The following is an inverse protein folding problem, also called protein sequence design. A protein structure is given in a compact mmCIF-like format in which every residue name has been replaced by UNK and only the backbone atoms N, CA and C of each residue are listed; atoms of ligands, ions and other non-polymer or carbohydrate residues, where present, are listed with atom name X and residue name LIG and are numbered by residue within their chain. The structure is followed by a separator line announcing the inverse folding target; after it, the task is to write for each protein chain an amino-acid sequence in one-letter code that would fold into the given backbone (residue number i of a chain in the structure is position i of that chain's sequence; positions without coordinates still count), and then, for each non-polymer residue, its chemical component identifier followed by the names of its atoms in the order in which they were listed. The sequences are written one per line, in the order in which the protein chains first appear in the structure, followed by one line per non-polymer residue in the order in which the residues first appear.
data_IF_104787634285
#
_entry.id   IF_104787634285
#
_cell.length_a   1.000
_cell.length_b   1.000
_cell.length_c   1.000
_cell.angle_alpha   90.00
_cell.angle_beta   90.00
_cell.angle_gamma   90.00
#
_symmetry.space_group_name_H-M   'P 1'
#
loop_
_entity.id
_entity.type
_entity.pdbx_description
1 polymer ?
#
# COMPACT_ATOMS: atom_id res chain seq x y z
N UNK A 1 24.71 0.20 56.96
CA UNK A 1 23.58 0.15 56.31
C UNK A 1 23.30 1.17 55.33
N UNK A 2 23.03 1.60 54.08
CA UNK A 2 22.59 0.28 53.70
C UNK A 2 23.45 0.30 51.94
N UNK A 3 23.50 -1.20 51.42
CA UNK A 3 23.76 -1.46 50.23
C UNK A 3 22.79 -1.07 49.55
N UNK A 4 22.98 0.09 48.67
CA UNK A 4 21.94 0.57 47.64
C UNK A 4 21.84 -0.79 46.65
N UNK A 5 20.86 -1.50 46.32
CA UNK A 5 20.74 -2.22 45.56
C UNK A 5 21.20 -2.24 44.27
N UNK A 6 22.17 -2.49 43.63
CA UNK A 6 22.59 -2.75 41.90
C UNK A 6 21.85 -3.86 41.46
N UNK A 7 20.46 -2.90 40.66
CA UNK A 7 19.96 -3.75 39.51
C UNK A 7 20.40 -3.11 38.40
N UNK A 8 21.69 -4.48 37.55
CA UNK A 8 22.38 -4.25 36.61
C UNK A 8 21.47 -4.77 35.56
N UNK A 9 21.39 -3.80 34.39
CA UNK A 9 20.63 -4.63 33.11
C UNK A 9 21.64 -4.76 32.39
N UNK A 10 22.52 -6.31 32.51
CA UNK A 10 23.35 -6.69 31.11
C UNK A 10 22.76 -7.37 30.79
N UNK A 11 22.23 -8.26 29.99
CA UNK A 11 22.23 -8.70 28.74
C UNK A 11 22.11 -8.09 27.58
N UNK A 12 22.93 -8.17 26.31
CA UNK A 12 23.47 -7.55 25.61
C UNK A 12 22.55 -7.64 24.26
N UNK A 13 21.70 -8.63 24.55
CA UNK A 13 21.46 -9.70 23.62
C UNK A 13 20.02 -10.11 23.51
N UNK A 14 18.69 -9.56 24.05
CA UNK A 14 17.77 -10.32 24.49
C UNK A 14 16.81 -8.74 24.43
N UNK A 15 15.32 -9.14 23.36
CA UNK A 15 14.74 -8.41 22.90
C UNK A 15 13.88 -7.21 24.11
N UNK A 16 13.36 -8.09 25.89
CA UNK A 16 13.08 -7.96 26.75
C UNK A 16 13.90 -7.93 27.63
N UNK A 17 14.07 -6.95 28.80
CA UNK A 17 15.04 -6.24 29.52
C UNK A 17 14.25 -6.32 31.05
N UNK A 18 14.50 -7.47 32.18
CA UNK A 18 13.87 -7.30 33.62
C UNK A 18 15.00 -6.97 34.52
N UNK A 19 14.52 -5.77 35.41
CA UNK A 19 15.02 -5.93 36.18
C UNK A 19 14.89 -6.41 37.38
N UNK A 20 15.85 -6.85 37.60
CA UNK A 20 15.87 -8.36 38.62
C UNK A 20 17.36 -8.71 39.62
N UNK A 21 17.23 -8.43 40.91
CA UNK A 21 18.15 -8.48 41.67
C UNK A 21 19.55 -8.98 41.96
N UNK A 22 20.15 -9.10 41.92
CA UNK A 22 22.08 -10.01 41.57
C UNK A 22 21.65 -11.14 41.96
N UNK A 23 20.82 -11.82 43.04
CA UNK A 23 20.64 -13.12 43.25
C UNK A 23 19.72 -14.38 42.65
N UNK A 24 19.08 -13.28 41.35
CA UNK A 24 18.44 -14.46 40.70
C UNK A 24 18.92 -14.78 39.22
N UNK A 25 20.47 -14.36 39.03
CA UNK A 25 20.56 -15.06 37.71
C UNK A 25 20.67 -16.54 37.01
N UNK A 26 20.48 -17.27 37.53
CA UNK A 26 20.72 -18.69 36.76
C UNK A 26 19.24 -19.34 36.49
N UNK A 27 18.04 -19.11 37.08
CA UNK A 27 16.87 -19.53 36.44
C UNK A 27 15.99 -19.11 36.37
N UNK A 28 15.92 -18.34 35.12
CA UNK A 28 14.92 -17.21 34.65
C UNK A 28 13.88 -17.64 33.40
N UNK A 29 13.02 -18.74 33.52
CA UNK A 29 12.20 -18.76 32.37
C UNK A 29 11.06 -17.35 32.29
N UNK A 30 11.00 -16.56 31.00
CA UNK A 30 10.09 -15.50 31.10
C UNK A 30 8.78 -16.14 30.32
N UNK A 31 7.70 -16.43 31.09
CA UNK A 31 5.96 -17.01 30.63
C UNK A 31 5.27 -15.85 30.30
N UNK A 32 5.34 -14.63 30.68
CA UNK A 32 4.63 -13.48 29.48
C UNK A 32 4.79 -12.44 30.50
N UNK A 33 4.75 -11.10 29.38
CA UNK A 33 4.78 -10.04 29.80
C UNK A 33 3.21 -9.40 29.49
N UNK A 34 2.87 -8.21 30.24
CA UNK A 34 1.92 -8.04 30.42
C UNK A 34 1.70 -6.22 31.44
N UNK A 35 0.58 -5.91 31.09
CA UNK A 35 0.31 -4.14 31.06
C UNK A 35 -1.28 -4.68 32.32
N UNK A 36 -1.69 -3.57 33.04
CA UNK A 36 -3.08 -3.58 33.50
C UNK A 36 -3.93 -2.39 32.98
N UNK A 37 -5.36 -2.49 32.80
CA UNK A 37 -5.89 -1.31 31.89
C UNK A 37 -6.24 0.07 32.68
N UNK A 38 -5.92 -0.06 33.84
CA UNK A 38 -6.10 1.13 35.27
C UNK A 38 -4.96 1.37 36.09
N UNK A 39 -3.77 1.89 35.45
CA UNK A 39 -2.90 2.46 36.50
C UNK A 39 -2.73 3.87 36.80
N UNK A 40 -3.72 4.50 36.91
CA UNK A 40 -4.04 5.93 36.54
C UNK A 40 -3.23 6.68 38.13
N UNK A 41 -3.00 5.79 39.19
CA UNK A 41 -2.29 6.15 40.04
C UNK A 41 -0.63 6.00 40.50
N UNK A 42 -0.45 5.31 39.21
CA UNK A 42 1.01 4.96 39.45
C UNK A 42 1.95 5.49 38.47
N UNK A 43 3.27 5.54 38.56
CA UNK A 43 4.49 6.35 37.81
C UNK A 43 4.34 5.44 36.66
N UNK A 44 4.13 4.75 36.30
CA UNK A 44 4.62 4.11 35.10
C UNK A 44 3.13 3.09 34.72
N UNK A 45 2.48 3.99 33.42
CA UNK A 45 1.34 3.14 33.02
C UNK A 45 1.21 1.61 32.56
N UNK A 46 0.39 1.24 33.06
CA UNK A 46 0.11 -0.34 32.92
C UNK A 46 0.53 -1.00 33.95
N UNK A 47 1.71 -0.77 35.13
CA UNK A 47 2.45 -1.29 36.17
C UNK A 47 1.79 -1.06 37.07
N UNK A 48 0.64 -1.38 37.69
CA UNK A 48 0.31 -1.92 39.01
C UNK A 48 -0.42 -3.37 39.34
N UNK A 49 -0.67 -3.46 40.82
CA UNK A 49 -1.57 -5.17 41.18
C UNK A 49 -2.96 -5.34 39.86
N UNK A 50 -2.75 -6.39 39.85
CA UNK A 50 -3.69 -6.95 39.11
C UNK A 50 -5.07 -7.00 39.55
N UNK A 51 -5.18 -6.98 40.79
CA UNK A 51 -6.28 -6.39 41.74
C UNK A 51 -6.57 -5.48 42.48
N UNK A 52 -7.85 -4.56 42.50
CA UNK A 52 -7.81 -3.59 43.29
C UNK A 52 -9.20 -3.25 43.58
N UNK A 53 -9.42 -2.86 44.69
CA UNK A 53 -10.61 -2.90 45.02
C UNK A 53 -11.26 -4.20 45.42
N UNK A 54 -11.38 -5.08 45.56
CA UNK A 54 -12.04 -6.38 45.69
C UNK A 54 -11.77 -6.58 44.26
N UNK A 55 -11.83 -6.11 43.04
CA UNK A 55 -12.29 -6.59 42.01
C UNK A 55 -10.57 -7.34 40.77
N UNK A 56 -10.54 -8.40 40.35
CA UNK A 56 -9.53 -8.25 38.93
C UNK A 56 -9.47 -7.45 38.16
N UNK A 57 -8.54 -6.56 37.78
CA UNK A 57 -8.40 -5.80 36.93
C UNK A 57 -7.89 -6.34 35.15
N UNK A 58 -8.50 -5.95 33.85
CA UNK A 58 -8.44 -6.72 33.18
C UNK A 58 -6.66 -6.91 32.67
N UNK A 59 -5.89 -8.05 32.17
CA UNK A 59 -5.00 -7.71 31.77
C UNK A 59 -4.50 -7.70 30.40
N UNK A 60 -3.89 -7.05 30.06
CA UNK A 60 -3.35 -7.25 28.20
C UNK A 60 -1.73 -7.30 28.22
N UNK A 61 -2.13 -9.01 27.57
CA UNK A 61 -0.78 -9.59 27.54
C UNK A 61 -0.38 -8.67 25.92
N UNK A 62 1.35 -8.70 26.37
CA UNK A 62 1.95 -8.49 25.23
C UNK A 62 2.62 -9.12 24.28
N UNK A 63 2.45 -9.86 23.19
CA UNK A 63 3.25 -10.92 22.66
C UNK A 63 3.33 -10.72 20.98
N UNK A 64 2.25 -9.52 20.46
CA UNK A 64 2.64 -9.24 18.99
C UNK A 64 3.89 -8.71 18.62
N UNK A 65 4.56 -8.28 19.24
CA UNK A 65 6.31 -7.49 18.77
C UNK A 65 6.63 -8.64 18.13
N UNK A 66 6.73 -10.36 18.27
CA UNK A 66 7.34 -11.58 17.88
C UNK A 66 6.83 -11.58 16.70
N UNK A 67 6.17 -11.26 16.28
CA UNK A 67 4.80 -11.33 14.67
C UNK A 67 5.19 -10.44 13.81
N UNK A 68 5.84 -9.26 14.42
CA UNK A 68 5.93 -7.52 13.82
C UNK A 68 7.00 -7.98 12.25
N UNK A 69 7.68 -8.50 12.56
CA UNK A 69 8.72 -8.63 11.11
C UNK A 69 8.17 -9.40 9.60
N UNK A 70 7.58 -10.48 10.61
CA UNK A 70 6.92 -11.51 9.50
C UNK A 70 5.89 -10.73 8.63
N UNK A 71 4.92 -10.15 9.49
CA UNK A 71 3.35 -9.33 9.75
C UNK A 71 4.07 -8.17 8.06
N UNK A 72 5.54 -7.75 8.45
CA UNK A 72 5.35 -6.39 7.98
C UNK A 72 6.29 -6.68 6.49
N UNK A 73 6.77 -8.39 6.26
CA UNK A 73 7.21 -8.84 5.45
C UNK A 73 6.21 -9.80 4.45
N UNK A 74 5.45 -10.50 4.97
CA UNK A 74 3.68 -10.30 4.29
C UNK A 74 3.17 -9.18 3.65
N UNK A 75 2.99 -8.10 4.32
CA UNK A 75 2.88 -6.92 3.88
C UNK A 75 3.62 -6.20 2.33
N UNK A 76 4.51 -6.26 2.67
CA UNK A 76 5.03 -6.15 1.34
C UNK A 76 5.40 -6.94 -0.04
N UNK A 77 5.07 -8.15 0.37
CA UNK A 77 4.45 -9.08 -0.92
C UNK A 77 2.71 -9.14 -1.07
N UNK A 78 2.28 -8.74 0.02
CA UNK A 78 0.73 -8.20 -0.49
C UNK A 78 0.83 -6.65 -1.60
N UNK A 79 1.85 -5.64 -1.52
CA UNK A 79 2.01 -4.43 -1.97
C UNK A 79 2.09 -4.93 -3.41
N UNK A 80 3.20 -5.81 -3.75
CA UNK A 80 3.62 -6.26 -4.59
C UNK A 80 2.80 -7.28 -5.49
N UNK A 81 1.91 -8.07 -5.24
CA UNK A 81 1.04 -8.87 -5.78
C UNK A 81 0.13 -7.90 -6.93
N UNK A 82 -0.51 -7.01 -6.97
CA UNK A 82 -1.07 -6.50 -8.45
C UNK A 82 -0.24 -6.18 -8.98
N UNK A 83 1.16 -6.06 -8.92
CA UNK A 83 1.58 -5.29 -10.02
C UNK A 83 2.18 -6.81 -10.62
N UNK A 84 2.57 -7.87 -10.30
CA UNK A 84 2.84 -9.12 -10.20
C UNK A 84 1.98 -9.56 -11.32
N UNK A 85 0.30 -9.72 -11.05
CA UNK A 85 -0.18 -10.62 -11.49
C UNK A 85 -0.71 -9.15 -12.35
N UNK A 86 -0.59 -7.56 -12.69
CA UNK A 86 -1.05 -7.01 -14.18
C UNK A 86 0.17 -7.51 -15.08
N UNK A 87 1.55 -7.60 -14.67
CA UNK A 87 2.61 -8.63 -15.62
C UNK A 87 2.53 -9.68 -16.18
N UNK A 88 1.58 -10.67 -15.42
CA UNK A 88 1.22 -11.64 -15.40
C UNK A 88 0.33 -12.31 -16.84
N UNK A 89 -0.99 -10.80 -16.46
CA UNK A 89 -1.76 -10.94 -17.42
C UNK A 89 -1.84 -10.17 -18.80
N UNK A 90 -0.88 -9.09 -18.50
CA UNK A 90 -0.45 -8.29 -19.58
C UNK A 90 0.11 -9.26 -20.77
N UNK A 91 1.05 -10.09 -20.31
CA UNK A 91 1.85 -10.90 -21.34
C UNK A 91 2.82 -10.12 -21.98
N UNK A 92 3.16 -8.97 -21.79
CA UNK A 92 3.84 -7.97 -22.74
C UNK A 92 3.40 -7.71 -23.89
N UNK A 93 2.49 -7.57 -24.70
CA UNK A 93 1.81 -7.63 -25.34
C UNK A 93 2.28 -5.71 -25.98
N UNK A 94 1.86 -4.94 -25.03
CA UNK A 94 2.36 -3.77 -25.01
C UNK A 94 4.04 -3.44 -25.71
N UNK A 95 4.79 -4.03 -25.24
CA UNK A 95 6.14 -4.18 -25.24
C UNK A 95 6.82 -4.59 -26.48
N UNK A 96 6.10 -5.60 -26.91
CA UNK A 96 6.37 -6.69 -28.12
C UNK A 96 5.70 -5.75 -29.42
N UNK A 97 4.94 -4.82 -29.15
CA UNK A 97 4.31 -3.80 -29.82
C UNK A 97 4.83 -2.39 -30.18
N UNK A 98 5.80 -2.38 -29.44
CA UNK A 98 6.72 -1.28 -29.48
C UNK A 98 8.35 -1.87 -29.47
N UNK A 99 8.38 -2.89 -29.62
CA UNK A 99 9.86 -3.32 -29.66
C UNK A 99 10.70 -2.46 -30.95
N UNK A 100 10.15 -2.84 -32.30
CA UNK A 100 10.31 -2.39 -33.36
C UNK A 100 10.57 -1.01 -33.24
N UNK A 101 9.81 -0.23 -33.02
CA UNK A 101 9.74 1.25 -32.39
C UNK A 101 11.05 1.87 -32.11
N UNK A 102 11.03 0.91 -31.09
CA UNK A 102 12.47 1.75 -29.73
C UNK A 102 13.72 0.88 -30.46
N UNK A 103 13.68 -0.23 -31.11
CA UNK A 103 15.20 -0.75 -31.78
C UNK A 103 15.49 0.32 -32.99
N UNK A 104 14.16 0.71 -33.44
CA UNK A 104 15.07 1.33 -34.77
C UNK A 104 14.86 2.86 -34.89
N UNK A 105 14.42 3.74 -33.38
CA UNK A 105 14.37 4.96 -33.29
C UNK A 105 15.23 5.92 -33.92
N UNK A 106 15.93 5.72 -33.88
CA UNK A 106 17.49 6.69 -34.79
C UNK A 106 16.66 6.43 -36.08
N UNK A 107 17.00 5.10 -36.63
CA UNK A 107 16.60 5.43 -38.32
C UNK A 107 14.91 6.05 -38.23
N UNK A 108 14.04 5.71 -37.40
CA UNK A 108 12.59 6.41 -37.84
C UNK A 108 12.60 8.06 -37.75
N UNK A 109 13.58 8.47 -37.00
CA UNK A 109 13.82 9.76 -37.00
C UNK A 109 14.62 10.80 -38.24
N UNK A 110 15.56 10.01 -39.30
CA UNK A 110 16.15 10.40 -39.90
C UNK A 110 15.16 10.16 -41.13
N UNK A 111 14.74 8.44 -41.15
CA UNK A 111 13.66 8.25 -42.63
C UNK A 111 12.30 8.52 -42.32
N UNK A 112 11.88 9.28 -42.45
CA UNK A 112 9.96 9.45 -42.72
C UNK A 112 9.13 8.52 -43.83
N UNK A 113 10.02 8.27 -44.72
CA UNK A 113 9.38 7.09 -45.15
C UNK A 113 9.57 5.72 -44.45
N UNK A 114 10.29 5.00 -44.13
CA UNK A 114 10.33 4.04 -42.66
C UNK A 114 9.38 4.32 -41.79
N UNK A 115 9.03 5.38 -41.33
CA UNK A 115 8.58 5.63 -40.00
C UNK A 115 6.89 5.59 -40.35
N UNK A 116 6.33 5.84 -41.59
CA UNK A 116 5.39 5.95 -42.03
C UNK A 116 4.66 4.33 -42.14
N UNK A 117 6.01 3.75 -43.01
CA UNK A 117 5.56 2.36 -43.15
C UNK A 117 4.99 1.52 -41.90
N UNK A 118 6.32 1.65 -41.39
CA UNK A 118 5.95 1.08 -39.48
C UNK A 118 4.78 1.45 -39.11
N UNK A 119 4.18 2.67 -39.04
CA UNK A 119 2.96 3.40 -38.13
C UNK A 119 1.89 2.46 -38.53
N UNK A 120 2.20 2.57 -40.45
CA UNK A 120 1.04 1.84 -40.95
C UNK A 120 0.78 0.69 -40.87
N UNK A 121 1.66 -0.35 -40.17
CA UNK A 121 1.93 -1.91 -40.46
C UNK A 121 1.26 -2.05 -39.32
N UNK A 122 1.64 -1.08 -37.79
CA UNK A 122 1.23 -1.21 -36.30
C UNK A 122 -0.11 -0.51 -36.51
N UNK A 123 -0.73 0.26 -37.70
CA UNK A 123 -2.11 0.69 -37.23
C UNK A 123 -2.87 -0.02 -38.02
N UNK A 124 -2.39 -1.08 -38.69
CA UNK A 124 -3.15 -2.25 -39.47
C UNK A 124 -3.18 -3.41 -38.85
N UNK A 125 -2.01 -3.44 -38.07
CA UNK A 125 -2.52 -4.56 -36.90
C UNK A 125 -3.32 -4.29 -35.33
N UNK A 126 -3.40 -2.89 -34.90
CA UNK A 126 -4.62 -2.37 -34.06
C UNK A 126 -5.75 -2.49 -34.70
N UNK A 127 -5.83 -2.13 -36.13
CA UNK A 127 -7.23 -2.38 -36.45
C UNK A 127 -7.64 -3.89 -37.10
N UNK A 128 -7.24 -4.34 -37.42
CA UNK A 128 -7.40 -6.16 -37.20
C UNK A 128 -7.94 -6.67 -36.02
N UNK A 129 -7.65 -6.06 -34.94
CA UNK A 129 -7.81 -6.65 -33.45
C UNK A 129 -8.53 -5.55 -32.65
N UNK A 130 -9.21 -4.58 -33.17
CA UNK A 130 -10.48 -3.78 -32.33
C UNK A 130 -10.55 -4.92 -31.91
N UNK A 131 -11.57 -4.92 -30.65
CA UNK A 131 -12.35 -5.15 -29.67
C UNK A 131 -12.16 -6.53 -29.21
N UNK A 132 -11.50 -7.37 -29.19
CA UNK A 132 -10.13 -8.23 -29.27
C UNK A 132 -9.61 -8.05 -27.38
N UNK A 133 -9.41 -6.54 -27.16
CA UNK A 133 -8.56 -6.20 -25.96
C UNK A 133 -9.67 -6.32 -24.90
N UNK A 134 -10.84 -6.76 -25.15
CA UNK A 134 -11.81 -6.63 -23.82
C UNK A 134 -11.32 -7.39 -22.81
N UNK A 135 -11.01 -8.73 -22.59
CA UNK A 135 -10.65 -9.25 -21.63
C UNK A 135 -9.38 -9.19 -20.84
N UNK A 136 -8.59 -8.32 -21.57
CA UNK A 136 -6.94 -7.71 -21.39
C UNK A 136 -7.52 -6.91 -20.34
N UNK A 137 -8.29 -5.74 -20.66
CA UNK A 137 -8.50 -4.81 -20.11
C UNK A 137 -9.51 -5.03 -19.04
N UNK A 138 -10.47 -5.99 -18.93
CA UNK A 138 -11.08 -6.28 -17.56
C UNK A 138 -9.85 -6.66 -16.17
N UNK A 139 -8.94 -6.95 -17.12
CA UNK A 139 -7.90 -7.35 -16.13
C UNK A 139 -6.70 -6.71 -15.60
N UNK A 140 -6.81 -5.11 -16.32
CA UNK A 140 -6.27 -4.21 -15.65
C UNK A 140 -7.16 -3.29 -14.30
N UNK A 141 -8.42 -3.75 -14.92
CA UNK A 141 -9.21 -3.03 -14.02
C UNK A 141 -9.41 -3.52 -13.05
N UNK A 142 -9.39 -4.74 -12.93
CA UNK A 142 -9.27 -5.81 -11.98
C UNK A 142 -8.06 -5.82 -11.11
N UNK A 143 -6.96 -5.16 -11.52
CA UNK A 143 -5.17 -5.57 -10.84
C UNK A 143 -5.49 -3.89 -10.17
N UNK A 144 -6.10 -3.24 -10.88
CA UNK A 144 -6.14 -1.56 -10.47
C UNK A 144 -7.23 -1.65 -8.89
N UNK A 145 -8.01 -2.02 -9.05
CA UNK A 145 -9.13 -2.74 -7.97
C UNK A 145 -8.57 -3.19 -7.01
N UNK A 146 -7.76 -4.28 -7.00
CA UNK A 146 -7.10 -5.37 -6.21
C UNK A 146 -6.07 -4.40 -5.41
N UNK A 147 -5.23 -3.42 -6.04
CA UNK A 147 -4.27 -2.43 -5.76
C UNK A 147 -5.73 -1.52 -4.36
N UNK A 148 -6.48 -1.18 -4.64
CA UNK A 148 -7.08 -0.43 -3.63
C UNK A 148 -7.88 -1.42 -2.73
N UNK A 149 -8.00 -2.31 -2.99
CA UNK A 149 -8.36 -3.62 -2.09
C UNK A 149 -7.49 -3.75 -0.70
N UNK A 150 -6.32 -3.62 -1.47
CA UNK A 150 -4.99 -4.60 -1.37
C UNK A 150 -4.41 -3.19 0.03
N UNK A 151 -4.51 -2.00 -0.31
CA UNK A 151 -4.39 -0.99 1.08
C UNK A 151 -5.31 -1.02 2.25
N UNK A 152 -6.68 -1.07 1.68
CA UNK A 152 -7.88 -1.17 3.19
C UNK A 152 -7.48 -2.83 3.73
N UNK A 153 -7.05 -3.90 2.93
CA UNK A 153 -6.45 -4.82 3.50
C UNK A 153 -5.52 -4.96 4.55
N UNK A 154 -4.37 -4.24 3.79
CA UNK A 154 -2.64 -3.61 4.83
C UNK A 154 -3.55 -2.74 6.33
N UNK A 155 -4.29 -1.73 5.63
CA UNK A 155 -4.54 -1.05 7.16
C UNK A 155 -5.38 -1.76 8.36
N UNK A 156 -6.02 -2.50 7.77
CA UNK A 156 -7.05 -3.47 8.45
C UNK A 156 -6.54 -4.79 9.25
N UNK A 157 -5.50 -5.22 8.74
CA UNK A 157 -4.64 -6.50 9.11
C UNK A 157 -3.52 -5.62 10.16
N UNK A 158 -2.85 -4.24 9.81
CA UNK A 158 -2.91 -3.21 11.08
C UNK A 158 -3.26 -2.89 12.21
N UNK A 159 -4.33 -3.07 11.79
CA UNK A 159 -5.87 -2.44 13.04
C UNK A 159 -5.83 -3.88 14.01
N UNK A 160 -6.04 -4.76 12.95
CA UNK A 160 -6.21 -6.42 13.75
C UNK A 160 -4.88 -6.42 14.98
N UNK A 161 -3.97 -6.21 14.52
CA UNK A 161 -2.64 -6.37 14.81
C UNK A 161 -2.37 -5.66 16.37
N UNK A 162 -3.05 -4.34 16.02
CA UNK A 162 -2.48 -3.68 17.51
C UNK A 162 -3.71 -3.51 18.21
N UNK A 163 -4.84 -4.84 17.96
CA UNK A 163 -6.25 -4.36 18.67
C UNK A 163 -7.18 -3.01 18.57
N UNK A 164 -7.28 -2.78 17.33
CA UNK A 164 -8.15 -2.08 17.00
C UNK A 164 -7.93 -0.27 16.93
N UNK A 165 -6.26 -0.07 17.05
CA UNK A 165 -6.48 1.15 17.41
C UNK A 165 -5.46 1.91 16.98
N UNK A 166 -5.21 0.80 15.80
CA UNK A 166 -4.26 1.93 14.20
C UNK A 166 -5.24 2.84 13.90
N UNK A 167 -6.16 2.81 13.56
CA UNK A 167 -7.13 3.86 12.54
C UNK A 167 -7.18 5.29 13.31
N UNK A 168 -7.23 5.11 14.91
CA UNK A 168 -6.85 6.50 15.07
C UNK A 168 -5.46 6.97 15.19
N UNK A 169 -4.71 5.95 15.39
CA UNK A 169 -3.43 6.37 16.08
C UNK A 169 -2.64 7.93 15.36
N UNK A 170 -2.58 8.02 14.15
CA UNK A 170 -1.77 8.85 13.90
C UNK A 170 -2.30 10.09 13.76
N UNK A 171 -3.76 10.46 14.02
CA UNK A 171 -4.33 11.38 14.85
C UNK A 171 -3.92 11.90 16.10
N UNK A 172 -3.65 10.88 16.74
CA UNK A 172 -3.45 10.60 18.74
C UNK A 172 -1.71 11.06 18.87
N UNK A 173 -0.91 10.62 17.72
CA UNK A 173 0.29 11.07 17.26
C UNK A 173 0.45 13.06 16.83
N UNK A 174 -0.41 13.21 16.13
CA UNK A 174 -0.61 14.60 15.53
C UNK A 174 -1.29 15.45 16.64
N UNK A 175 -1.96 15.15 17.50
CA UNK A 175 -2.34 15.80 18.71
C UNK A 175 -1.28 15.55 19.44
N UNK A 176 -0.72 14.70 19.94
CA UNK A 176 0.16 14.77 20.64
C UNK A 176 1.46 15.76 20.63
N UNK A 177 1.75 16.03 19.32
CA UNK A 177 2.80 17.08 18.71
C UNK A 177 2.64 17.96 19.24
N UNK A 178 1.07 18.68 19.15
CA UNK A 178 0.26 20.06 19.63
C UNK A 178 0.27 20.51 20.50
N UNK A 179 0.32 19.20 21.69
CA UNK A 179 0.31 19.73 23.09
C UNK A 179 1.57 20.11 23.85
N UNK A 180 1.82 20.99 25.15
CA UNK A 180 2.53 21.23 25.81
C UNK A 180 3.28 19.78 26.44
N UNK A 181 4.73 19.68 27.05
CA UNK A 181 4.96 18.47 27.35
C UNK A 181 4.76 18.27 28.67
N UNK A 182 4.07 19.55 29.11
CA UNK A 182 3.42 19.49 30.73
C UNK A 182 2.42 19.54 30.99
N UNK A 183 1.29 19.06 30.40
CA UNK A 183 -0.23 18.64 30.45
C UNK A 183 0.00 17.39 31.30
N UNK A 184 1.08 15.99 31.27
CA UNK A 184 1.17 15.08 31.89
C UNK A 184 -0.10 14.07 31.18
N UNK A 185 -0.11 14.15 30.15
CA UNK A 185 -1.44 13.88 30.21
C UNK A 185 -1.06 12.37 29.47
N UNK A 186 -1.49 10.93 30.19
CA UNK A 186 -1.79 9.83 29.66
C UNK A 186 -1.98 9.65 28.42
N UNK A 187 -0.78 9.50 27.93
CA UNK A 187 -1.07 8.58 26.04
C UNK A 187 -1.51 7.79 25.72
N UNK A 188 -2.48 7.54 24.81
CA UNK A 188 -2.70 6.29 24.56
C UNK A 188 -1.90 5.62 23.53
N UNK A 189 -0.98 6.57 23.07
CA UNK A 189 0.28 5.76 22.39
C UNK A 189 0.97 4.92 22.93
N UNK A 190 0.90 5.02 24.36
CA UNK A 190 2.09 4.07 25.50
C UNK A 190 1.51 2.99 26.02
N UNK A 191 -0.30 3.12 25.51
CA UNK A 191 -1.03 1.87 26.03
C UNK A 191 -1.42 0.90 24.70
N UNK A 192 -0.67 1.17 23.32
CA UNK A 192 -0.38 0.27 22.42
C UNK A 192 0.95 -0.02 22.49
N UNK A 193 1.65 0.56 22.89
CA UNK A 193 3.32 0.44 22.93
C UNK A 193 4.35 0.80 24.02
N UNK A 194 3.80 -0.27 25.00
CA UNK A 194 4.16 0.18 26.19
C UNK A 194 5.72 0.00 26.16
N UNK A 195 6.36 0.64 26.78
CA UNK A 195 7.91 0.92 27.09
C UNK A 195 7.98 0.07 28.26
N UNK A 196 7.59 -0.18 29.20
CA UNK A 196 7.71 -1.08 30.64
C UNK A 196 6.85 -1.57 30.60
N UNK A 197 6.48 -2.63 31.47
CA UNK A 197 5.58 -4.26 31.31
C UNK A 197 6.08 -4.47 32.41
N UNK A 198 4.98 -5.53 33.08
CA UNK A 198 4.89 -6.73 34.07
C UNK A 198 5.56 -7.86 33.54
N UNK A 199 6.60 -8.50 34.35
CA UNK A 199 7.01 -9.47 33.59
C UNK A 199 6.75 -10.74 34.84
N UNK A 200 6.43 -12.21 34.84
CA UNK A 200 6.07 -13.27 35.79
C UNK A 200 7.36 -14.07 35.51
N UNK A 201 7.99 -14.39 36.42
CA UNK A 201 8.55 -15.36 36.67
C UNK A 201 8.38 -16.11 37.84
N UNK A 202 8.72 -17.68 37.15
CA UNK A 202 8.75 -18.70 37.78
C UNK A 202 9.99 -19.55 38.75
N UNK A 203 10.13 -19.46 39.84
CA UNK A 203 11.26 -19.66 40.60
C UNK A 203 10.91 -21.11 41.01
N UNK A 204 11.91 -22.47 41.12
CA UNK A 204 11.82 -23.74 41.79
C UNK A 204 11.92 -23.31 43.09
N UNK A 205 11.37 -23.87 44.15
CA UNK A 205 11.51 -23.64 45.83
C UNK A 205 12.51 -24.47 46.86
N UNK A 206 13.10 -24.69 47.63
CA UNK A 206 13.59 -25.49 47.87
C UNK A 206 12.74 -27.08 47.94
N UNK A 207 11.75 -27.22 48.14
CA UNK A 207 10.62 -27.98 48.12
C UNK A 207 10.45 -28.55 46.56
N UNK A 208 10.73 -27.78 45.66
CA UNK A 208 10.47 -28.13 44.41
C UNK A 208 8.99 -27.29 43.55
N UNK A 209 7.84 -26.73 44.97
CA UNK A 209 6.71 -25.74 44.71
C UNK A 209 7.30 -24.54 43.42
N UNK A 210 6.52 -24.18 42.70
CA UNK A 210 6.90 -23.45 41.77
C UNK A 210 6.43 -22.23 43.02
N UNK A 211 6.89 -21.15 42.33
CA UNK A 211 6.90 -19.41 43.42
C UNK A 211 7.09 -18.46 42.19
N UNK A 212 5.94 -17.92 42.38
CA UNK A 212 5.57 -16.74 41.53
C UNK A 212 6.49 -15.09 41.92
N UNK A 213 7.40 -14.73 40.95
CA UNK A 213 7.78 -13.15 40.73
C UNK A 213 7.41 -12.55 40.26
N UNK A 214 6.98 -11.11 40.18
CA UNK A 214 6.64 -10.28 39.54
C UNK A 214 7.76 -9.44 39.33
N UNK A 215 8.27 -8.71 38.50
CA UNK A 215 9.18 -7.69 37.92
C UNK A 215 9.06 -6.47 37.24
N UNK A 216 9.79 -5.90 37.19
CA UNK A 216 9.41 -4.50 36.01
C UNK A 216 10.44 -5.18 34.89
N UNK A 217 9.61 -4.96 33.59
CA UNK A 217 10.50 -5.31 32.23
C UNK A 217 10.35 -4.12 31.17
N UNK A 218 11.46 -4.00 30.81
CA UNK A 218 11.61 -2.71 29.77
C UNK A 218 11.48 -3.43 28.26
N UNK A 219 10.48 -3.19 28.06
CA UNK A 219 10.57 -3.57 26.43
C UNK A 219 11.35 -2.27 25.02
N UNK A 220 12.25 -2.94 24.72
CA UNK A 220 13.36 -1.70 24.03
C UNK A 220 12.70 -1.72 22.46
N UNK A 221 12.03 -3.25 22.17
CA UNK A 221 11.69 -3.43 21.10
C UNK A 221 10.74 -2.30 20.54
N UNK A 222 9.65 -2.23 21.62
CA UNK A 222 8.27 -1.45 21.37
C UNK A 222 8.75 0.16 21.39
N UNK A 223 10.15 0.68 21.50
CA UNK A 223 10.79 2.06 21.15
C UNK A 223 10.66 2.06 19.41
N UNK A 224 11.05 0.81 18.94
CA UNK A 224 11.48 0.54 17.89
C UNK A 224 10.14 0.66 17.04
N UNK A 225 9.04 -0.22 17.38
CA UNK A 225 7.68 -0.28 16.60
C UNK A 225 6.60 0.59 16.41
N UNK A 226 6.69 1.28 18.39
CA UNK A 226 6.07 2.66 18.15
C UNK A 226 6.90 3.70 16.70
N UNK A 227 7.66 3.76 16.86
CA UNK A 227 8.50 4.70 15.61
C UNK A 227 7.95 3.90 13.88
N UNK A 228 8.31 2.50 14.14
CA UNK A 228 7.56 2.23 12.88
C UNK A 228 6.82 2.25 12.36
N UNK A 229 5.64 2.10 13.07
CA UNK A 229 3.96 2.49 13.18
C UNK A 229 3.33 3.35 13.12
N UNK A 230 3.99 4.66 13.56
CA UNK A 230 3.81 5.82 12.88
C UNK A 230 4.23 6.56 11.66
N UNK A 231 5.32 6.17 10.99
CA UNK A 231 5.82 6.32 9.87
C UNK A 231 4.71 5.59 8.87
N UNK A 232 4.69 4.12 9.28
CA UNK A 232 3.87 3.26 8.32
C UNK A 232 2.29 3.58 8.28
N UNK A 233 1.96 4.56 9.41
CA UNK A 233 0.36 5.05 9.70
C UNK A 233 0.34 6.17 8.44
N UNK A 234 1.41 7.30 8.42
CA UNK A 234 1.09 8.27 7.46
C UNK A 234 1.56 7.88 6.02
N UNK A 235 2.19 6.74 6.05
CA UNK A 235 2.70 5.95 4.39
C UNK A 235 1.06 5.72 3.91
N UNK A 236 0.16 4.90 4.71
CA UNK A 236 -0.76 4.08 4.14
C UNK A 236 -1.93 5.37 4.19
N UNK A 237 -1.86 6.09 4.82
CA UNK A 237 -2.96 7.10 5.15
C UNK A 237 -2.71 7.94 3.50
N UNK A 238 -1.02 8.27 3.09
CA UNK A 238 -1.19 9.18 2.15
C UNK A 238 -1.47 8.12 0.57
N UNK A 239 -1.01 6.37 0.58
CA UNK A 239 -1.00 5.43 -0.36
C UNK A 239 -2.34 5.67 -0.55
N UNK A 240 -3.06 5.30 0.54
CA UNK A 240 -4.58 5.29 0.23
C UNK A 240 -5.45 6.37 -0.10
N UNK A 241 -4.98 7.97 0.06
CA UNK A 241 -5.77 8.96 -0.51
C UNK A 241 -5.27 9.18 -1.88
N UNK A 242 -4.13 8.53 -2.04
CA UNK A 242 -3.49 8.61 -3.99
C UNK A 242 -3.91 7.68 -4.61
N UNK A 243 -4.49 6.36 -4.00
CA UNK A 243 -5.00 5.33 -4.78
C UNK A 243 -6.50 5.23 -4.67
N UNK A 244 -7.38 5.88 -3.64
CA UNK A 244 -8.63 6.25 -3.90
C UNK A 244 -8.49 7.35 -5.20
N UNK A 245 -7.98 8.48 -4.89
CA UNK A 245 -8.07 9.49 -6.19
C UNK A 245 -7.99 9.29 -7.50
N UNK A 246 -7.05 8.20 -7.74
CA UNK A 246 -6.49 7.51 -9.21
C UNK A 246 -7.82 6.62 -9.31
N UNK A 247 -8.40 5.86 -8.68
CA UNK A 247 -9.53 4.98 -8.63
C UNK A 247 -10.40 6.08 -9.02
N UNK A 248 -11.20 6.84 -8.45
CA UNK A 248 -12.33 7.83 -8.39
C UNK A 248 -11.65 8.78 -9.70
N UNK A 249 -10.91 8.90 -10.15
CA UNK A 249 -10.50 9.78 -11.99
C UNK A 249 -10.49 9.09 -12.89
N UNK A 250 -10.23 7.80 -12.65
CA UNK A 250 -10.71 6.58 -13.16
C UNK A 250 -11.95 5.87 -14.21
N UNK A 251 -12.55 6.03 -12.63
CA UNK A 251 -13.84 5.32 -12.52
C UNK A 251 -14.90 6.58 -13.29
N UNK A 252 -14.43 7.79 -12.77
CA UNK A 252 -15.33 9.27 -13.72
C UNK A 252 -14.81 9.39 -14.94
N UNK A 253 -13.64 8.68 -15.44
CA UNK A 253 -13.22 8.68 -16.90
C UNK A 253 -14.66 7.37 -17.64
N UNK A 254 -14.65 6.47 -16.64
CA UNK A 254 -15.11 5.04 -17.54
C UNK A 254 -16.80 5.81 -17.39
N UNK A 255 -17.66 6.21 -16.34
CA UNK A 255 -18.77 6.65 -15.97
C UNK A 255 -19.22 7.97 -17.48
N UNK A 256 -18.11 8.63 -17.64
CA UNK A 256 -18.20 9.64 -19.08
C UNK A 256 -17.99 8.85 -20.21
N UNK A 257 -17.51 8.10 -20.51
CA UNK A 257 -17.60 7.36 -21.66
C UNK A 257 -19.06 6.65 -22.09
N UNK A 258 -19.25 6.17 -20.99
CA UNK A 258 -20.64 5.47 -21.00
C UNK A 258 -22.02 6.57 -21.31
N UNK A 259 -21.68 7.74 -20.29
CA UNK A 259 -22.67 8.57 -20.76
C UNK A 259 -23.00 9.28 -21.44
N UNK A 260 -21.70 9.54 -22.27
CA UNK A 260 -21.74 10.97 -22.75
C UNK A 260 -21.57 10.59 -24.57
N UNK A 261 -22.33 10.32 -25.25
CA UNK A 261 -22.26 10.47 -26.94
C UNK A 261 -22.08 11.74 -27.57
N UNK A 262 -21.54 12.67 -26.82
CA UNK A 262 -21.50 13.95 -27.64
C UNK A 262 -20.10 14.33 -27.07
N UNK A 263 -19.84 15.82 -28.08
CA UNK A 263 -18.61 16.32 -28.21
C UNK A 263 -17.97 17.44 -26.94
N UNK A 264 -18.77 17.53 -25.86
CA UNK A 264 -17.49 18.12 -24.67
C UNK A 264 -17.35 16.98 -23.71
N UNK A 265 -17.36 15.64 -24.03
CA UNK A 265 -16.39 14.76 -23.67
C UNK A 265 -15.04 14.27 -24.01
N UNK A 266 -14.88 15.18 -25.90
CA UNK A 266 -13.35 15.25 -26.32
C UNK A 266 -12.67 15.67 -24.92
N UNK A 267 -12.42 17.01 -24.70
CA UNK A 267 -12.25 17.87 -23.95
C UNK A 267 -11.43 17.39 -23.25
N UNK A 268 -12.07 16.64 -22.28
CA UNK A 268 -12.10 16.23 -20.87
C UNK A 268 -11.46 14.62 -20.98
N UNK A 269 -11.34 13.74 -22.10
CA UNK A 269 -11.09 12.78 -21.96
C UNK A 269 -9.43 13.06 -22.71
N UNK A 270 -9.29 13.93 -22.92
CA UNK A 270 -7.47 14.27 -23.86
C UNK A 270 -6.47 14.30 -22.16
N UNK A 271 -7.71 14.49 -21.21
CA UNK A 271 -7.00 15.10 -20.13
C UNK A 271 -6.58 14.19 -19.14
N UNK A 272 -7.47 13.54 -18.97
CA UNK A 272 -7.81 11.96 -18.48
C UNK A 272 -7.01 10.50 -18.71
N UNK A 273 -6.87 10.58 -19.76
CA UNK A 273 -6.70 9.58 -20.45
C UNK A 273 -5.34 9.66 -21.60
N UNK A 274 -4.79 10.56 -20.52
CA UNK A 274 -3.40 10.62 -21.27
C UNK A 274 -3.35 11.02 -23.14
N UNK A 275 -3.78 11.28 -23.66
CA UNK A 275 -3.58 11.74 -25.01
C UNK A 275 -2.96 12.44 -24.95
N UNK A 276 -1.59 12.69 -25.89
CA UNK A 276 -1.15 14.46 -25.95
C UNK A 276 -2.23 15.43 -26.43
N UNK A 277 -2.10 16.34 -25.46
CA UNK A 277 -2.93 17.72 -25.81
C UNK A 277 -2.37 18.16 -27.67
N UNK A 278 -1.50 17.48 -28.94
CA UNK A 278 -1.29 17.76 -29.15
C UNK A 278 -2.50 17.09 -30.63
N UNK A 279 -3.07 16.22 -30.18
CA UNK A 279 -3.82 15.53 -30.83
C UNK A 279 -5.27 16.49 -31.21
N UNK A 280 -5.50 16.88 -32.16
CA UNK A 280 -6.33 17.82 -32.79
C UNK A 280 -8.08 17.44 -32.03
N UNK A 281 -8.96 18.13 -31.60
CA UNK A 281 -10.55 17.82 -31.44
C UNK A 281 -11.01 16.78 -32.44
N UNK A 282 -10.52 17.08 -34.05
CA UNK A 282 -11.17 16.41 -35.21
C UNK A 282 -10.92 15.12 -34.73
N UNK A 283 -9.80 14.52 -35.03
CA UNK A 283 -9.04 13.10 -34.35
C UNK A 283 -9.86 12.02 -33.49
N UNK A 284 -10.39 12.71 -32.99
CA UNK A 284 -10.75 12.28 -31.66
C UNK A 284 -11.77 11.64 -31.92
N UNK A 285 -12.80 12.43 -32.38
CA UNK A 285 -14.56 12.32 -32.64
C UNK A 285 -14.59 10.53 -33.22
N UNK A 286 -14.01 10.35 -34.36
CA UNK A 286 -13.99 9.66 -34.98
C UNK A 286 -13.52 7.92 -34.21
N UNK A 287 -12.51 7.90 -33.73
CA UNK A 287 -11.70 7.04 -32.70
C UNK A 287 -12.78 6.70 -31.12
N UNK A 288 -13.54 7.48 -31.18
CA UNK A 288 -14.32 7.39 -29.78
C UNK A 288 -15.58 6.40 -30.46
N UNK A 289 -15.92 6.99 -31.67
CA UNK A 289 -17.29 5.87 -32.05
C UNK A 289 -16.95 4.42 -32.63
N UNK A 290 -15.06 4.02 -32.70
CA UNK A 290 -15.01 2.42 -32.70
C UNK A 290 -14.00 2.21 -31.97
N UNK A 291 -13.79 2.66 -31.11
CA UNK A 291 -12.93 1.95 -29.94
C UNK A 291 -13.49 1.64 -28.99
N UNK A 292 -13.64 0.22 -28.55
CA UNK A 292 -14.05 -0.29 -27.13
C UNK A 292 -13.07 0.51 -26.02
N UNK A 293 -13.67 0.29 -24.50
CA UNK A 293 -12.60 0.36 -23.47
C UNK A 293 -11.56 -0.18 -23.62
N UNK A 294 -11.33 -1.26 -24.11
CA UNK A 294 -10.17 -1.82 -24.12
C UNK A 294 -9.18 -1.51 -25.20
N UNK A 295 -9.20 -1.05 -26.54
CA UNK A 295 -8.68 -0.53 -27.52
C UNK A 295 -8.31 0.87 -26.90
N UNK A 296 -9.17 1.65 -26.05
CA UNK A 296 -8.73 2.71 -25.39
C UNK A 296 -7.68 2.69 -24.56
N UNK A 297 -7.84 1.43 -23.66
CA UNK A 297 -6.73 1.67 -22.63
C UNK A 297 -5.90 1.22 -23.40
N UNK A 298 -5.59 0.09 -24.41
CA UNK A 298 -4.47 0.17 -25.08
C UNK A 298 -3.70 1.48 -25.70
N UNK A 299 -4.39 1.78 -26.59
CA UNK A 299 -4.26 3.44 -26.51
C UNK A 299 -3.58 4.15 -25.67
N UNK A 300 -3.81 4.15 -24.74
CA UNK A 300 -3.36 4.77 -23.70
C UNK A 300 -1.83 4.49 -22.94
N UNK A 301 -2.04 3.31 -23.11
CA UNK A 301 -0.26 2.74 -22.65
C UNK A 301 0.70 2.59 -24.07
N UNK A 302 0.06 3.23 -24.90
CA UNK A 302 0.82 3.06 -26.09
C UNK A 302 1.00 4.98 -26.20
N UNK A 303 0.55 5.73 -25.41
CA UNK A 303 0.65 6.73 -25.73
C UNK A 303 2.00 7.20 -24.50
N UNK A 304 1.88 6.32 -23.45
CA UNK A 304 2.59 6.85 -22.57
C UNK A 304 3.59 6.06 -22.72
N UNK A 305 3.99 5.07 -23.76
CA UNK A 305 5.47 4.75 -24.02
C UNK A 305 6.05 5.04 -25.65
N UNK A 306 5.32 6.24 -26.06
CA UNK A 306 5.66 6.42 -27.37
C UNK A 306 5.94 7.52 -27.22
N UNK A 307 6.67 8.76 -27.95
CA UNK A 307 7.00 9.98 -27.88
C UNK A 307 5.62 10.79 -28.38
N UNK A 308 5.58 11.91 -28.55
CA UNK A 308 4.06 12.54 -28.29
C UNK A 308 3.84 12.75 -29.99
N UNK A 309 4.96 13.21 -30.48
CA UNK A 309 4.78 13.29 -32.67
C UNK A 309 4.97 12.20 -33.03
N UNK A 310 5.16 10.88 -32.57
CA UNK A 310 5.58 9.29 -32.93
C UNK A 310 4.04 9.01 -32.86
N UNK A 311 3.22 9.37 -31.62
CA UNK A 311 1.87 8.85 -31.18
C UNK A 311 0.84 9.51 -32.17
N UNK A 312 0.81 11.05 -32.63
CA UNK A 312 0.38 11.60 -33.14
C UNK A 312 -0.12 11.32 -34.79
N UNK A 313 1.63 10.97 -35.24
CA UNK A 313 1.22 9.97 -36.60
C UNK A 313 0.99 8.74 -37.00
N UNK A 314 1.25 7.79 -35.73
CA UNK A 314 0.36 6.98 -35.23
C UNK A 314 -1.11 6.85 -35.57
N UNK A 315 -1.38 8.09 -34.49
CA UNK A 315 -3.35 8.12 -34.80
C UNK A 315 -3.83 8.62 -36.19
N UNK A 316 -2.97 8.83 -36.54
CA UNK A 316 -2.87 9.92 -38.00
C UNK A 316 -3.38 8.56 -38.83
N UNK A 317 -2.55 7.55 -39.12
CA UNK A 317 -2.60 6.26 -40.00
C UNK A 317 -3.57 5.46 -39.95
N UNK A 318 -3.93 5.68 -38.61
CA UNK A 318 -4.47 4.61 -37.35
C UNK A 318 -6.28 4.90 -38.28
N UNK A 319 -6.48 6.26 -38.18
CA UNK A 319 -7.75 6.91 -38.53
C UNK A 319 -7.92 6.69 -40.19
N UNK A 320 -7.07 6.89 -40.66
CA UNK A 320 -6.61 6.58 -42.29
C UNK A 320 -7.00 4.94 -42.34
N UNK A 321 -6.73 4.12 -41.85
CA UNK A 321 -6.79 2.75 -42.17
C UNK A 321 -7.96 1.69 -41.72
N UNK A 322 -8.51 2.96 -40.50
CA UNK A 322 -10.29 2.40 -40.26
C UNK A 322 -11.32 3.09 -41.11
N UNK A 323 -10.80 4.50 -41.27
CA UNK A 323 -12.11 4.80 -42.81
C UNK A 323 -11.83 4.34 -43.55
N UNK A 324 -10.79 3.42 -44.64
CA UNK A 324 -11.19 3.13 -45.68
C UNK A 324 -11.71 1.59 -45.29
N UNK A 325 -11.54 0.82 -44.19
CA UNK A 325 -12.14 -0.47 -43.61
C UNK A 325 -13.73 -0.55 -43.94
N UNK A 326 -14.07 0.92 -42.63
CA UNK A 326 -15.31 1.38 -42.77
C UNK A 326 -16.17 1.50 -43.94
N UNK A 327 -15.35 2.02 -45.20
CA UNK A 327 -16.04 2.42 -46.55
C UNK A 327 -15.93 1.44 -47.60
N UNK A 328 -14.80 0.21 -47.42
CA UNK A 328 -15.18 -0.86 -48.05
C UNK A 328 -15.89 -1.80 -47.23
N UNK A 329 -16.73 -2.11 -45.66
CA UNK A 329 -17.76 -2.74 -45.40
C UNK A 329 -19.06 -1.91 -45.89
N UNK A 330 -19.48 -0.41 -45.98
CA UNK A 330 -20.59 0.30 -46.45
C UNK A 330 -20.62 -0.06 -48.15
N UNK A 331 -19.72 -0.67 -48.67
CA UNK A 331 -19.99 -1.14 -50.73
C UNK A 331 -20.36 -2.64 -50.53
N UNK A 332 -19.88 -3.44 -49.27
CA UNK A 332 -20.20 -4.73 -49.22
C UNK A 332 -21.67 -5.15 -48.59
N UNK A 333 -22.59 -4.15 -48.41
CA UNK A 333 -24.18 -3.71 -48.08
C UNK A 333 -24.85 -3.39 -48.79
#
# INVERSE_FOLDING_TARGET
MGNIYKCVSEFYSQPVKAAVCESLKWHVDYSSTWTVSQAEHYPNVGVGPSWWRGRELPVKRHAYYQWVPLVLFLQSLLFAMPHAAWKYWEGGLVRASLADLTEQRVTLYLDRAKRRDLLRRLARYFSARLHSHRFWATGFLFCDTLNLVNVMANVYLTDCLLGGSFSSYGGEVLRFLQLNPEDGRYDRIDAIFPKVTKCTFHKFGPSGSIQNHEALCVMGLNVVNEKIYTVLWFWFAMVAVVTVLAFLWKLLGIVLLLCTKGGCYVAWVQRVLGVPAVLDQTYLYPLFRYCDLGDWLYLHLMANNMDSGMYTDFVKELLGVMGGDVSNMLRNK
#
